data_IF_176642255175
#
_entry.id   IF_176642255175
#
_cell.length_a   1.000
_cell.length_b   1.000
_cell.length_c   1.000
_cell.angle_alpha   90.00
_cell.angle_beta   90.00
_cell.angle_gamma   90.00
#
_symmetry.space_group_name_H-M   'P 1'
#
loop_
_entity.id
_entity.type
_entity.pdbx_description
1 polymer ?
#
# COMPACT_ATOMS: atom_id res chain seq x y z
N UNK A 1 24.12 -13.84 -25.97
CA UNK A 1 23.48 -13.31 -24.46
C UNK A 1 24.21 -14.25 -23.41
N UNK A 2 24.52 -13.30 -22.40
CA UNK A 2 24.77 -14.24 -20.87
C UNK A 2 24.37 -14.54 -20.40
N UNK A 3 23.92 -15.22 -19.74
CA UNK A 3 22.36 -15.82 -19.25
C UNK A 3 22.53 -15.35 -17.89
N UNK A 4 24.46 -15.08 -17.54
CA UNK A 4 23.93 -14.15 -16.10
C UNK A 4 23.78 -12.42 -15.75
N UNK A 5 23.53 -12.09 -17.41
CA UNK A 5 22.81 -10.98 -17.78
C UNK A 5 21.23 -10.48 -17.53
N UNK A 6 20.96 -12.03 -17.77
CA UNK A 6 19.37 -12.12 -17.58
C UNK A 6 18.88 -12.48 -15.92
N UNK A 7 19.58 -12.63 -14.84
CA UNK A 7 20.00 -12.55 -13.64
C UNK A 7 18.52 -11.66 -13.16
N UNK A 8 17.57 -12.25 -12.64
CA UNK A 8 16.33 -11.15 -11.95
C UNK A 8 15.40 -11.03 -13.09
N UNK A 9 15.69 -11.31 -14.23
CA UNK A 9 14.57 -11.43 -15.58
C UNK A 9 14.10 -12.55 -15.71
N UNK A 10 12.76 -12.47 -16.18
CA UNK A 10 11.79 -13.81 -16.98
C UNK A 10 12.65 -13.40 -18.57
N UNK A 11 12.89 -14.87 -19.08
CA UNK A 11 13.24 -15.49 -20.05
C UNK A 11 13.05 -16.44 -21.21
N UNK A 12 12.33 -16.37 -22.26
CA UNK A 12 11.80 -17.45 -23.02
C UNK A 12 13.14 -18.17 -23.29
N UNK A 13 13.44 -18.90 -22.78
CA UNK A 13 14.98 -20.21 -23.66
C UNK A 13 14.73 -21.60 -24.03
N UNK A 14 15.77 -21.85 -24.62
CA UNK A 14 14.99 -22.96 -25.25
C UNK A 14 15.55 -24.46 -24.43
N UNK A 15 15.08 -25.28 -24.80
CA UNK A 15 15.46 -27.26 -23.95
C UNK A 15 16.73 -27.08 -24.89
N UNK A 16 17.76 -27.65 -24.16
CA UNK A 16 18.94 -28.25 -25.31
C UNK A 16 19.22 -29.53 -24.65
N UNK A 17 19.16 -29.74 -23.18
CA UNK A 17 19.76 -31.55 -22.82
C UNK A 17 18.21 -31.85 -22.01
N UNK A 18 18.10 -32.67 -21.72
CA UNK A 18 17.11 -33.73 -20.73
C UNK A 18 18.20 -34.59 -19.64
N UNK A 19 18.30 -34.52 -18.69
CA UNK A 19 18.58 -35.20 -17.25
C UNK A 19 17.76 -35.47 -16.27
N UNK A 20 18.34 -35.92 -16.07
CA UNK A 20 17.73 -36.92 -14.46
C UNK A 20 16.65 -36.42 -13.58
N UNK A 21 17.42 -35.43 -12.84
CA UNK A 21 16.73 -34.38 -12.28
C UNK A 21 16.34 -32.93 -12.88
N UNK A 22 16.21 -32.93 -14.15
CA UNK A 22 15.77 -31.58 -14.68
C UNK A 22 16.13 -31.67 -16.38
N UNK A 23 16.12 -30.33 -16.91
CA UNK A 23 16.32 -29.98 -18.17
C UNK A 23 17.59 -28.84 -18.11
N UNK A 24 18.44 -28.70 -19.36
CA UNK A 24 19.36 -27.60 -19.51
C UNK A 24 18.19 -26.43 -20.78
N UNK A 25 18.58 -25.32 -20.09
CA UNK A 25 17.99 -24.24 -21.18
C UNK A 25 18.85 -23.77 -21.36
N UNK A 26 19.09 -22.81 -22.69
CA UNK A 26 19.64 -21.90 -23.06
C UNK A 26 20.45 -22.42 -25.25
N UNK A 27 21.53 -22.47 -24.76
CA UNK A 27 22.35 -22.73 -26.15
C UNK A 27 23.65 -24.13 -25.64
N UNK A 28 24.20 -24.55 -26.53
CA UNK A 28 25.31 -25.44 -26.65
C UNK A 28 26.30 -25.01 -25.17
N UNK A 29 26.55 -23.68 -25.50
CA UNK A 29 27.79 -22.78 -25.09
C UNK A 29 27.15 -22.28 -23.53
N UNK A 30 26.09 -21.95 -23.52
CA UNK A 30 25.82 -21.38 -21.82
C UNK A 30 23.98 -21.96 -21.65
N UNK A 31 23.79 -22.59 -21.31
CA UNK A 31 23.38 -23.21 -20.25
C UNK A 31 22.66 -23.13 -18.83
N UNK A 32 21.48 -23.00 -18.09
CA UNK A 32 20.85 -23.25 -16.93
C UNK A 32 19.49 -24.47 -16.97
N UNK A 33 20.03 -24.65 -15.65
CA UNK A 33 19.34 -26.16 -15.11
C UNK A 33 17.74 -25.31 -14.52
N UNK A 34 16.81 -26.14 -15.35
CA UNK A 34 15.66 -26.50 -14.94
C UNK A 34 15.08 -27.52 -13.40
N UNK A 35 15.21 -27.16 -12.82
CA UNK A 35 14.84 -28.64 -11.92
C UNK A 35 13.89 -29.13 -12.17
N UNK A 36 13.59 -30.84 -12.35
CA UNK A 36 12.52 -31.70 -12.59
C UNK A 36 11.32 -31.33 -11.93
N UNK A 37 11.20 -31.32 -10.86
CA UNK A 37 9.71 -30.24 -10.19
C UNK A 37 8.72 -29.53 -10.96
N UNK A 38 9.81 -28.58 -11.63
CA UNK A 38 9.57 -27.45 -12.35
C UNK A 38 9.29 -27.39 -13.90
N UNK A 39 9.44 -28.51 -14.85
CA UNK A 39 9.35 -28.95 -16.06
C UNK A 39 8.34 -28.85 -16.41
N UNK A 40 7.95 -28.15 -17.56
CA UNK A 40 6.14 -28.69 -17.83
C UNK A 40 6.27 -30.22 -18.59
N UNK A 41 5.21 -30.04 -18.37
CA UNK A 41 4.60 -31.72 -18.88
C UNK A 41 4.36 -31.74 -20.91
N UNK A 42 5.04 -32.97 -20.87
CA UNK A 42 5.49 -32.88 -22.32
C UNK A 42 6.73 -32.17 -23.32
N UNK A 43 7.27 -31.69 -22.55
CA UNK A 43 8.45 -30.52 -22.97
C UNK A 43 9.60 -31.54 -23.98
N UNK A 44 10.05 -31.46 -24.49
CA UNK A 44 11.02 -31.82 -25.44
C UNK A 44 12.07 -30.99 -25.70
N UNK A 45 13.46 -31.77 -26.45
CA UNK A 45 14.19 -30.77 -26.63
C UNK A 45 13.97 -29.97 -27.62
N UNK A 46 14.61 -28.58 -28.17
CA UNK A 46 14.23 -27.58 -29.00
C UNK A 46 12.95 -26.84 -28.41
N UNK A 47 12.40 -27.12 -27.81
CA UNK A 47 10.86 -26.64 -27.30
C UNK A 47 11.03 -25.14 -26.32
N UNK A 48 10.73 -23.77 -26.60
CA UNK A 48 10.50 -22.96 -25.67
C UNK A 48 9.88 -22.71 -24.56
N UNK A 49 10.98 -22.77 -23.31
CA UNK A 49 9.94 -22.11 -22.00
C UNK A 49 10.73 -21.31 -21.36
N UNK A 50 9.36 -20.10 -21.08
CA UNK A 50 9.89 -19.17 -20.23
C UNK A 50 10.04 -19.24 -18.29
N UNK A 51 11.22 -18.97 -18.28
CA UNK A 51 11.40 -19.29 -16.83
C UNK A 51 12.76 -17.75 -16.59
N UNK A 52 12.00 -17.97 -15.14
CA UNK A 52 12.87 -16.89 -14.30
C UNK A 52 14.25 -17.11 -13.69
N UNK A 53 15.35 -16.32 -13.99
CA UNK A 53 17.09 -16.60 -13.61
C UNK A 53 17.07 -16.09 -12.53
N UNK A 54 17.47 -17.05 -11.06
CA UNK A 54 17.65 -16.52 -10.06
C UNK A 54 19.22 -17.80 -9.66
N UNK A 55 19.82 -17.51 -8.27
CA UNK A 55 20.47 -17.69 -7.68
C UNK A 55 20.26 -19.20 -6.65
N UNK A 56 20.84 -20.13 -6.60
CA UNK A 56 19.94 -21.15 -5.31
C UNK A 56 20.58 -20.59 -4.27
N UNK A 57 20.96 -21.58 -3.23
CA UNK A 57 21.49 -21.92 -1.83
C UNK A 57 22.74 -21.93 -1.77
N UNK A 58 23.27 -22.04 -3.01
CA UNK A 58 24.59 -22.76 -3.86
C UNK A 58 25.53 -21.38 -4.32
N UNK A 59 24.65 -20.48 -4.35
CA UNK A 59 24.99 -19.22 -5.34
C UNK A 59 25.58 -19.50 -6.75
N UNK A 60 24.63 -20.57 -7.36
CA UNK A 60 24.56 -21.16 -8.92
C UNK A 60 23.13 -20.39 -9.38
N UNK A 61 23.90 -19.98 -10.31
CA UNK A 61 22.83 -19.39 -11.63
C UNK A 61 21.98 -20.93 -11.97
N UNK A 62 20.32 -20.66 -11.40
CA UNK A 62 19.42 -21.85 -12.12
C UNK A 62 18.46 -21.07 -12.31
N UNK A 63 17.21 -21.81 -13.54
CA UNK A 63 16.02 -21.79 -13.57
C UNK A 63 14.90 -21.88 -12.52
N UNK A 64 13.38 -21.18 -12.63
CA UNK A 64 12.35 -21.73 -12.24
C UNK A 64 11.34 -21.35 -13.24
N UNK A 65 10.13 -21.85 -13.21
CA UNK A 65 8.80 -21.60 -13.79
C UNK A 65 8.07 -21.12 -12.82
N UNK A 66 8.70 -21.10 -11.61
CA UNK A 66 7.87 -20.12 -10.29
C UNK A 66 7.93 -18.67 -10.89
N UNK A 67 6.70 -17.93 -10.62
CA UNK A 67 6.69 -16.52 -10.76
C UNK A 67 6.56 -15.95 -9.35
N UNK A 68 7.99 -14.98 -9.55
CA UNK A 68 8.25 -14.26 -8.66
C UNK A 68 7.50 -13.45 -8.39
N UNK A 69 7.14 -12.89 -6.81
CA UNK A 69 6.30 -11.42 -6.59
C UNK A 69 7.21 -10.35 -7.09
N UNK A 70 7.94 -10.72 -7.51
CA UNK A 70 8.85 -9.27 -7.54
C UNK A 70 10.71 -9.71 -8.59
N UNK A 71 10.18 -8.70 -10.14
CA UNK A 71 11.54 -8.52 -10.96
C UNK A 71 12.48 -7.59 -10.69
N UNK A 72 13.34 -7.79 -11.35
CA UNK A 72 14.47 -7.30 -11.21
C UNK A 72 14.06 -5.57 -11.85
N UNK A 73 14.39 -4.36 -11.51
CA UNK A 73 13.95 -2.97 -11.59
C UNK A 73 12.63 -2.60 -11.12
N UNK A 74 11.36 -3.79 -10.27
CA UNK A 74 10.43 -3.32 -9.96
C UNK A 74 10.25 -3.47 -8.66
N UNK A 75 9.04 -3.19 -8.04
CA UNK A 75 8.55 -2.53 -6.66
C UNK A 75 7.87 -3.25 -6.74
N UNK A 76 7.83 -4.28 -5.08
CA UNK A 76 6.65 -4.63 -4.43
C UNK A 76 6.88 -5.04 -3.25
N UNK A 77 5.51 -5.28 -2.73
CA UNK A 77 4.87 -5.37 -1.03
C UNK A 77 5.49 -6.60 -0.66
N UNK A 78 6.49 -7.07 0.11
CA UNK A 78 6.49 -8.70 0.44
C UNK A 78 6.61 -8.39 2.02
N UNK A 79 6.35 -9.62 2.29
CA UNK A 79 6.37 -9.81 3.78
C UNK A 79 7.51 -10.84 4.10
N UNK A 80 8.12 -10.14 5.75
CA UNK A 80 9.05 -10.79 6.58
C UNK A 80 8.62 -11.74 7.02
N UNK A 81 9.71 -12.93 6.25
CA UNK A 81 9.47 -14.35 6.83
C UNK A 81 10.13 -14.77 7.48
N UNK A 82 11.40 -14.15 7.89
CA UNK A 82 12.04 -14.45 9.02
C UNK A 82 13.31 -13.14 9.11
N UNK A 83 13.98 -12.82 10.55
CA UNK A 83 15.17 -12.12 10.78
C UNK A 83 16.51 -12.68 11.04
N UNK A 84 17.43 -12.56 10.37
CA UNK A 84 18.93 -13.60 11.16
C UNK A 84 19.95 -12.23 11.50
N UNK A 85 20.82 -12.99 10.79
CA UNK A 85 22.40 -12.33 11.51
C UNK A 85 22.98 -11.12 10.56
N UNK A 86 22.17 -11.34 9.02
CA UNK A 86 22.40 -10.22 8.19
C UNK A 86 21.58 -9.67 7.66
N UNK A 87 20.34 -9.70 7.99
CA UNK A 87 19.50 -9.15 7.59
C UNK A 87 17.67 -9.89 7.70
N UNK A 88 16.99 -9.29 6.84
CA UNK A 88 15.62 -9.69 6.71
C UNK A 88 15.74 -10.82 5.61
N UNK A 89 14.64 -11.73 5.93
CA UNK A 89 14.35 -12.60 4.41
C UNK A 89 12.77 -12.39 4.09
N UNK A 90 12.91 -12.22 2.86
CA UNK A 90 11.46 -11.59 2.38
C UNK A 90 10.51 -12.56 1.10
N UNK A 91 9.24 -13.24 1.62
CA UNK A 91 8.75 -13.99 0.81
C UNK A 91 8.31 -13.35 -0.83
N UNK A 92 9.23 -13.41 -1.18
CA UNK A 92 8.82 -13.18 -3.23
C UNK A 92 8.87 -14.22 -3.80
N UNK A 93 8.02 -15.53 -3.19
CA UNK A 93 7.27 -16.52 -3.91
C UNK A 93 7.99 -17.48 -4.47
N UNK A 94 9.53 -17.75 -4.40
CA UNK A 94 10.49 -18.68 -5.12
C UNK A 94 10.85 -19.24 -3.77
N UNK A 95 11.72 -20.78 -3.93
CA UNK A 95 12.18 -21.47 -2.84
C UNK A 95 13.16 -21.28 -1.98
N UNK A 96 13.73 -20.10 -2.03
CA UNK A 96 15.11 -19.50 -1.62
C UNK A 96 14.80 -18.01 -0.85
N UNK A 97 14.61 -18.02 0.24
CA UNK A 97 14.33 -16.46 0.60
C UNK A 97 14.69 -15.42 -0.30
N UNK A 98 14.50 -13.72 -0.21
CA UNK A 98 15.33 -12.90 -0.49
C UNK A 98 15.85 -12.27 0.60
N UNK A 99 17.27 -12.24 0.43
CA UNK A 99 18.12 -11.29 1.38
C UNK A 99 17.39 -9.85 1.47
N UNK A 100 16.83 -9.16 2.61
CA UNK A 100 17.09 -7.54 2.92
C UNK A 100 17.77 -7.48 3.93
N UNK A 101 19.46 -6.97 3.53
CA UNK A 101 20.35 -6.51 4.47
C UNK A 101 20.27 -5.74 5.30
N UNK A 102 20.47 -5.64 6.68
CA UNK A 102 20.64 -4.66 7.64
C UNK A 102 20.69 -3.19 6.55
N UNK A 103 22.11 -3.04 5.90
CA UNK A 103 22.54 -1.80 5.32
C UNK A 103 21.11 -0.98 4.03
N UNK A 104 20.38 -1.77 3.98
CA UNK A 104 19.10 -1.51 2.95
C UNK A 104 17.94 -1.64 3.88
N UNK A 105 17.86 -1.41 5.04
CA UNK A 105 16.16 -0.96 5.62
C UNK A 105 16.15 0.24 6.04
N UNK A 106 15.24 0.94 5.93
CA UNK A 106 14.86 2.40 6.44
C UNK A 106 14.54 1.93 7.97
N UNK A 107 14.00 0.69 7.95
CA UNK A 107 13.36 0.92 9.49
C UNK A 107 13.83 -0.68 9.80
N UNK A 108 13.89 -0.70 11.16
CA UNK A 108 13.79 -2.33 11.92
C UNK A 108 12.79 -2.91 11.42
N UNK A 109 12.96 -4.19 10.71
CA UNK A 109 11.43 -4.76 10.41
C UNK A 109 11.26 -5.94 11.41
N UNK A 110 10.40 -6.79 11.52
CA UNK A 110 10.06 -7.97 12.16
C UNK A 110 9.24 -8.91 11.24
N UNK A 111 9.48 -10.50 11.84
CA UNK A 111 8.83 -11.43 11.07
C UNK A 111 7.38 -11.10 11.16
N UNK A 112 6.43 -10.95 9.80
CA UNK A 112 5.47 -11.02 9.75
C UNK A 112 5.01 -9.52 8.93
N UNK A 113 5.92 -8.31 9.30
CA UNK A 113 5.66 -6.94 8.55
C UNK A 113 5.77 -6.98 7.24
N UNK A 114 4.63 -6.39 6.41
CA UNK A 114 4.87 -5.84 5.47
C UNK A 114 5.87 -4.83 4.86
N UNK A 115 6.40 -4.96 3.91
CA UNK A 115 7.61 -4.23 3.34
C UNK A 115 7.51 -3.77 1.50
N UNK A 116 7.31 -2.24 1.39
CA UNK A 116 7.71 -1.90 0.33
C UNK A 116 9.26 -1.90 -0.19
N UNK A 117 9.76 -2.95 -0.92
CA UNK A 117 11.18 -3.17 -1.78
C UNK A 117 11.46 -3.65 -3.07
N UNK A 118 12.81 -2.99 -3.57
CA UNK A 118 12.73 -2.81 -4.95
C UNK A 118 13.97 -3.95 -4.81
N UNK A 119 13.93 -4.67 -6.28
CA UNK A 119 14.68 -6.20 -6.32
C UNK A 119 15.94 -4.87 -6.78
N UNK A 120 17.56 -5.51 -6.50
CA UNK A 120 18.95 -5.14 -7.08
C UNK A 120 19.41 -6.50 -6.86
N UNK A 121 20.74 -6.27 -7.94
CA UNK A 121 21.64 -6.97 -8.02
C UNK A 121 23.00 -6.40 -6.81
N UNK A 122 23.22 -7.08 -6.07
CA UNK A 122 24.34 -6.84 -5.02
C UNK A 122 25.86 -7.18 -6.14
N UNK A 123 27.00 -6.50 -4.81
CA UNK A 123 28.36 -6.01 -5.78
C UNK A 123 28.90 -7.86 -6.25
N UNK A 124 28.09 -9.02 -5.59
CA UNK A 124 28.67 -10.52 -5.36
C UNK A 124 27.86 -11.12 -6.36
N UNK A 125 26.74 -10.13 -7.23
CA UNK A 125 26.03 -10.87 -8.41
C UNK A 125 25.02 -11.77 -7.91
N UNK A 126 24.29 -11.41 -6.39
CA UNK A 126 23.10 -12.00 -5.80
C UNK A 126 22.32 -10.97 -5.55
N UNK A 127 20.48 -11.47 -6.00
CA UNK A 127 19.49 -11.15 -5.78
C UNK A 127 19.10 -10.50 -4.63
N UNK A 128 18.93 -9.33 -4.37
CA UNK A 128 18.84 -8.90 -2.98
C UNK A 128 17.80 -7.51 -2.91
N UNK A 129 17.09 -7.21 -1.84
CA UNK A 129 15.84 -6.40 -1.91
C UNK A 129 16.43 -5.30 -0.95
N UNK A 130 16.14 -4.00 -1.83
CA UNK A 130 16.35 -2.56 -0.53
C UNK A 130 14.88 -1.96 -0.06
N UNK A 131 14.59 -0.98 0.99
CA UNK A 131 13.68 -0.52 1.26
C UNK A 131 14.22 1.10 0.54
N UNK A 132 15.36 1.35 0.40
CA UNK A 132 15.72 2.26 -0.30
C UNK A 132 14.87 2.69 -1.61
N UNK A 133 13.62 3.15 -1.61
CA UNK A 133 12.99 3.11 -2.88
C UNK A 133 12.80 4.36 -3.68
N UNK A 134 13.02 5.41 -2.86
CA UNK A 134 12.50 6.60 -3.28
C UNK A 134 13.27 7.05 -4.57
N UNK A 135 14.01 6.92 -5.10
CA UNK A 135 14.56 7.17 -6.45
C UNK A 135 14.22 6.04 -7.43
N UNK A 136 13.34 5.05 -6.70
CA UNK A 136 12.54 4.40 -8.13
C UNK A 136 11.02 4.09 -8.11
N UNK A 137 10.51 5.07 -7.25
CA UNK A 137 9.28 5.54 -7.80
C UNK A 137 9.18 6.55 -8.13
N UNK A 138 7.84 6.62 -9.48
CA UNK A 138 7.69 7.35 -10.34
C UNK A 138 6.92 8.70 -9.19
N UNK A 139 7.19 10.20 -10.45
CA UNK A 139 6.59 11.45 -10.23
C UNK A 139 5.11 11.22 -11.05
N UNK A 140 4.68 12.40 -11.37
CA UNK A 140 3.52 12.79 -12.07
C UNK A 140 2.52 11.96 -12.08
N UNK A 141 1.48 11.36 -11.01
CA UNK A 141 1.03 10.56 -11.02
C UNK A 141 -0.49 11.22 -11.42
N UNK A 142 -1.34 10.22 -11.86
CA UNK A 142 -2.37 11.11 -12.76
C UNK A 142 -3.80 11.07 -11.15
N UNK A 143 -3.79 11.34 -9.93
CA UNK A 143 -4.17 11.72 -9.36
C UNK A 143 -4.09 13.18 -8.59
N UNK A 144 -4.90 14.16 -8.62
CA UNK A 144 -5.44 15.19 -8.19
C UNK A 144 -5.70 15.91 -7.03
N UNK A 145 -5.56 16.41 -6.46
CA UNK A 145 -6.04 17.37 -5.53
C UNK A 145 -7.41 16.81 -5.21
N UNK A 146 -7.75 16.69 -4.01
CA UNK A 146 -8.79 15.76 -3.34
C UNK A 146 -9.21 14.70 -3.92
N UNK A 147 -8.04 13.89 -4.44
CA UNK A 147 -8.59 12.24 -4.26
C UNK A 147 -8.08 11.47 -3.30
N UNK A 148 -8.50 10.58 -3.10
CA UNK A 148 -8.22 9.73 -2.22
C UNK A 148 -7.32 8.17 -2.74
N UNK A 149 -6.18 8.27 -2.00
CA UNK A 149 -5.28 7.40 -2.54
C UNK A 149 -5.27 6.02 -0.99
N UNK A 150 -4.75 5.07 -1.50
CA UNK A 150 -4.15 4.38 -0.60
C UNK A 150 -2.46 3.98 -1.40
N UNK A 151 -1.66 3.82 0.19
CA UNK A 151 -0.18 3.65 -0.21
C UNK A 151 0.26 2.99 0.89
N UNK A 152 1.57 2.70 0.75
CA UNK A 152 2.69 2.08 2.08
C UNK A 152 3.29 2.87 2.64
N UNK A 153 3.41 3.19 3.84
CA UNK A 153 4.89 3.56 4.32
C UNK A 153 6.09 3.32 4.10
N UNK A 154 6.80 3.84 3.31
CA UNK A 154 8.59 3.20 3.10
C UNK A 154 9.80 4.14 3.70
N UNK A 155 9.30 5.24 4.65
CA UNK A 155 10.44 5.76 5.18
C UNK A 155 9.94 6.57 6.20
N UNK A 156 9.93 7.37 7.23
CA UNK A 156 9.83 8.37 8.41
C UNK A 156 10.96 9.06 8.33
N UNK A 157 10.83 10.67 8.68
CA UNK A 157 11.83 11.56 8.70
C UNK A 157 11.51 12.24 9.90
N UNK A 158 12.23 12.55 10.91
CA UNK A 158 11.65 13.46 11.59
C UNK A 158 11.38 14.59 11.45
N UNK A 159 12.00 15.33 10.39
CA UNK A 159 12.22 16.84 9.89
C UNK A 159 10.96 16.66 8.58
N UNK A 160 10.85 15.84 8.01
CA UNK A 160 9.74 16.01 6.66
C UNK A 160 8.48 15.73 7.02
N UNK A 161 8.34 14.29 7.53
CA UNK A 161 7.11 13.61 7.54
C UNK A 161 7.33 12.28 7.49
N UNK A 162 6.11 11.81 6.73
CA UNK A 162 6.24 10.36 6.67
C UNK A 162 6.11 10.04 5.09
N UNK A 163 6.84 9.30 4.64
CA UNK A 163 6.81 8.89 3.06
C UNK A 163 6.04 7.72 2.59
N UNK A 164 5.10 7.79 1.38
CA UNK A 164 4.05 7.06 1.12
C UNK A 164 4.45 6.71 -0.12
N UNK A 165 4.15 5.42 -0.81
CA UNK A 165 4.49 5.01 -2.21
C UNK A 165 2.87 4.78 -2.45
N UNK A 166 2.37 5.71 -2.79
CA UNK A 166 1.01 5.30 -3.59
C UNK A 166 1.05 4.74 -4.86
N UNK A 167 -0.15 2.70 -4.10
CA UNK A 167 0.21 2.33 -5.42
C UNK A 167 1.27 1.40 -5.58
N UNK A 168 1.85 1.47 -4.69
CA UNK A 168 3.15 0.94 -4.79
C UNK A 168 4.50 1.66 -5.89
N UNK A 169 3.81 2.80 -6.45
CA UNK A 169 4.54 3.33 -7.41
C UNK A 169 4.86 4.55 -7.54
N UNK A 170 4.37 5.73 -6.88
CA UNK A 170 4.43 6.96 -6.92
C UNK A 170 4.74 7.74 -5.17
N UNK A 171 5.74 8.48 -5.60
CA UNK A 171 6.04 9.17 -4.25
C UNK A 171 5.36 10.24 -3.66
N UNK A 172 4.86 9.99 -2.72
CA UNK A 172 4.08 11.18 -1.55
C UNK A 172 4.61 10.91 -0.35
N UNK A 173 4.63 12.57 0.21
CA UNK A 173 4.73 12.90 1.82
C UNK A 173 3.42 13.27 2.20
N UNK A 174 2.84 12.59 3.36
CA UNK A 174 2.58 12.87 4.81
C UNK A 174 3.24 14.11 5.39
N UNK A 175 3.07 15.87 5.07
CA UNK A 175 4.07 16.09 6.14
C UNK A 175 3.99 15.80 7.51
N UNK A 176 5.01 16.23 8.09
CA UNK A 176 4.60 16.30 9.79
C UNK A 176 3.56 17.03 10.51
N UNK A 177 2.99 18.19 9.85
CA UNK A 177 2.02 18.98 10.67
C UNK A 177 0.47 18.14 10.11
N UNK A 178 0.09 17.12 9.15
CA UNK A 178 -0.81 16.72 8.89
C UNK A 178 -0.87 15.09 9.66
N UNK A 179 0.71 14.15 10.34
CA UNK A 179 0.58 13.26 10.63
C UNK A 179 0.40 13.42 11.93
N UNK A 180 -0.62 14.25 12.33
CA UNK A 180 -1.21 13.63 13.92
C UNK A 180 -2.10 12.93 14.29
N UNK A 181 -2.07 12.63 15.25
CA UNK A 181 -2.71 11.50 16.00
C UNK A 181 -2.52 9.52 15.53
N UNK A 182 -1.75 9.57 15.12
CA UNK A 182 -1.37 8.30 14.25
C UNK A 182 0.18 7.65 14.63
N UNK A 183 1.06 7.02 15.22
CA UNK A 183 2.18 6.32 14.86
C UNK A 183 2.42 5.46 13.80
N UNK A 184 1.97 6.24 12.25
CA UNK A 184 2.60 5.30 11.29
C UNK A 184 3.98 4.98 10.91
N UNK A 185 3.92 3.97 10.96
CA UNK A 185 5.45 2.80 11.02
C UNK A 185 5.60 2.68 9.54
N UNK A 186 6.65 2.43 9.26
CA UNK A 186 7.32 1.41 8.12
C UNK A 186 6.27 0.35 7.60
N UNK A 187 5.76 -0.08 6.98
CA UNK A 187 5.08 -0.90 6.49
C UNK A 187 3.82 -0.76 6.61
N UNK A 188 3.02 0.41 7.32
CA UNK A 188 1.62 0.30 7.49
C UNK A 188 0.92 1.06 6.11
N UNK A 189 -0.12 0.17 5.95
CA UNK A 189 -0.87 1.01 4.82
C UNK A 189 -1.28 2.40 5.37
N UNK A 190 -1.73 2.84 4.23
CA UNK A 190 -2.46 4.22 4.31
C UNK A 190 -3.67 4.88 3.21
N UNK A 191 -4.86 4.94 4.21
CA UNK A 191 -5.70 5.89 3.27
C UNK A 191 -5.72 7.18 3.66
N UNK A 192 -5.42 8.13 2.43
CA UNK A 192 -5.11 9.18 2.29
C UNK A 192 -5.67 10.24 1.23
N UNK A 193 -6.00 11.75 1.44
CA UNK A 193 -6.37 12.63 0.79
C UNK A 193 -5.55 13.15 0.41
N UNK A 194 -5.59 13.23 -1.03
CA UNK A 194 -3.96 14.31 -1.40
C UNK A 194 -4.73 15.84 -1.68
N UNK A 195 -3.45 16.32 -0.88
CA UNK A 195 -3.61 17.93 -0.54
C UNK A 195 -2.68 18.77 -1.67
N UNK A 196 -2.23 18.47 -1.99
CA UNK A 196 -1.44 19.43 -2.95
C UNK A 196 -0.30 18.09 -4.02
N UNK A 197 -0.16 18.82 -5.31
CA UNK A 197 0.21 18.35 -6.28
C UNK A 197 1.56 19.07 -6.62
N UNK A 198 2.68 18.51 -5.93
CA UNK A 198 3.62 19.63 -6.35
C UNK A 198 4.64 20.03 -7.63
N UNK A 199 5.68 20.82 -8.12
CA UNK A 199 5.62 21.27 -8.79
C UNK A 199 7.00 19.79 -9.32
N UNK A 200 7.48 19.21 -8.24
CA UNK A 200 8.36 18.10 -8.66
C UNK A 200 7.38 16.61 -9.02
N UNK A 201 6.18 17.05 -9.32
CA UNK A 201 5.28 15.95 -9.80
C UNK A 201 4.96 15.45 -8.20
N UNK A 202 5.53 15.71 -7.36
CA UNK A 202 5.42 14.41 -6.44
C UNK A 202 3.58 14.86 -5.33
N UNK A 203 3.67 13.99 -4.94
CA UNK A 203 1.98 14.02 -3.53
C UNK A 203 2.25 14.93 -2.67
N UNK A 204 1.97 15.85 -1.83
CA UNK A 204 1.68 15.75 -0.58
C UNK A 204 0.20 15.36 0.01
N UNK A 205 -0.07 14.55 0.89
CA UNK A 205 -1.14 13.84 1.37
C UNK A 205 -1.28 14.57 2.80
N UNK A 206 -2.63 14.11 3.17
CA UNK A 206 -3.33 13.79 4.73
C UNK A 206 -3.89 12.94 4.89
N UNK A 207 -3.43 12.09 6.13
CA UNK A 207 -4.56 11.35 6.78
C UNK A 207 -5.80 11.88 7.71
N UNK A 208 -5.31 13.34 7.67
CA UNK A 208 -6.77 13.85 8.42
C UNK A 208 -7.74 14.08 7.65
N UNK A 209 -9.26 13.06 7.82
CA UNK A 209 -10.16 13.38 7.02
C UNK A 209 -10.24 15.07 7.06
N UNK A 210 -11.12 16.02 6.11
CA UNK A 210 -10.91 17.42 6.37
C UNK A 210 -11.89 17.74 8.06
N UNK A 211 -11.16 18.56 8.67
CA UNK A 211 -11.95 18.67 9.72
C UNK A 211 -13.07 19.48 9.79
N UNK A 212 -14.09 19.15 9.43
CA UNK A 212 -15.36 18.79 9.16
C UNK A 212 -16.06 17.77 9.92
N UNK A 213 -15.05 16.96 10.64
CA UNK A 213 -16.27 15.50 11.83
C UNK A 213 -15.61 15.58 13.13
N UNK A 214 -15.47 16.74 13.60
CA UNK A 214 -15.85 16.17 15.28
C UNK A 214 -17.46 17.16 15.34
N UNK A 215 -18.22 16.28 15.22
CA UNK A 215 -19.34 16.79 15.95
C UNK A 215 -19.66 17.33 17.05
N UNK A 216 -19.98 18.90 16.89
CA UNK A 216 -19.80 19.76 17.91
C UNK A 216 -20.83 18.81 18.93
N UNK A 217 -20.68 18.96 20.54
CA UNK A 217 -21.62 18.06 20.89
C UNK A 217 -23.06 18.25 21.06
N UNK A 218 -23.80 19.57 20.39
CA UNK A 218 -25.13 19.58 20.34
C UNK A 218 -25.68 19.17 18.76
N UNK A 219 -24.89 18.71 18.07
CA UNK A 219 -25.29 17.86 16.73
C UNK A 219 -24.77 16.20 17.30
N UNK A 220 -23.99 16.07 18.14
CA UNK A 220 -24.36 14.08 18.77
C UNK A 220 -25.53 14.38 19.49
N UNK A 221 -25.88 15.17 20.18
CA UNK A 221 -26.63 15.45 21.44
C UNK A 221 -28.59 15.21 20.19
N UNK A 222 -28.45 15.81 18.95
CA UNK A 222 -29.29 15.88 18.18
C UNK A 222 -29.59 14.97 17.55
N UNK A 223 -28.34 14.18 17.10
CA UNK A 223 -28.54 12.49 16.47
C UNK A 223 -29.07 11.38 17.57
N UNK A 224 -28.64 11.83 18.46
CA UNK A 224 -28.66 10.62 19.53
C UNK A 224 -29.99 10.54 20.31
N UNK A 225 -30.42 11.83 19.73
CA UNK A 225 -32.25 11.96 20.44
C UNK A 225 -33.02 11.45 19.23
N UNK A 226 -32.52 11.87 18.14
CA UNK A 226 -33.44 11.19 16.88
C UNK A 226 -33.53 9.53 16.86
N UNK A 227 -32.24 8.92 17.26
CA UNK A 227 -32.27 7.64 17.28
C UNK A 227 -32.77 7.32 18.34
N UNK A 228 -33.21 7.71 19.94
CA UNK A 228 -34.13 7.67 20.13
C UNK A 228 -35.76 7.44 20.21
N UNK A 229 -36.03 8.19 19.14
CA UNK A 229 -37.38 8.99 18.53
C UNK A 229 -37.41 8.44 17.50
N UNK A 230 -36.88 7.44 17.04
CA UNK A 230 -37.12 6.01 15.77
C UNK A 230 -36.88 6.55 14.29
N UNK A 231 -35.96 7.87 14.45
CA UNK A 231 -34.73 8.75 13.61
C UNK A 231 -35.41 9.81 12.70
N UNK A 232 -36.39 10.12 13.91
CA UNK A 232 -36.91 11.66 13.85
C UNK A 232 -36.94 12.88 14.94
N UNK A 233 -36.60 13.81 14.70
CA UNK A 233 -37.12 15.31 15.38
C UNK A 233 -38.82 15.87 15.30
N UNK A 234 -39.43 15.24 15.70
CA UNK A 234 -41.14 16.45 15.63
C UNK A 234 -41.00 17.84 15.21
N UNK A 235 -40.20 18.26 15.56
CA UNK A 235 -39.71 19.80 15.48
C UNK A 235 -39.02 20.48 14.43
N UNK A 236 -38.80 21.54 14.06
CA UNK A 236 -37.41 22.16 13.47
C UNK A 236 -37.20 23.38 13.82
N UNK A 237 -36.00 24.02 13.43
CA UNK A 237 -35.67 25.48 13.61
C UNK A 237 -36.84 26.04 13.74
N UNK A 238 -37.94 26.30 12.92
CA UNK A 238 -39.31 27.06 13.49
C UNK A 238 -39.86 26.83 14.82
N UNK A 239 -39.51 25.90 15.64
CA UNK A 239 -39.92 25.70 17.07
C UNK A 239 -39.59 26.56 18.10
N UNK A 240 -40.58 26.83 19.18
CA UNK A 240 -40.46 27.72 19.79
C UNK A 240 -39.23 27.40 20.78
N UNK A 241 -37.97 28.56 21.07
CA UNK A 241 -37.02 28.06 21.75
C UNK A 241 -37.20 27.80 23.44
N UNK A 242 -38.20 27.88 23.94
CA UNK A 242 -38.71 26.94 25.37
C UNK A 242 -38.85 25.09 25.18
N UNK A 243 -39.59 24.84 24.10
CA UNK A 243 -39.82 23.84 23.33
C UNK A 243 -38.42 22.97 23.11
N UNK A 244 -37.24 24.06 22.25
CA UNK A 244 -36.25 23.30 21.88
C UNK A 244 -35.58 23.25 22.98
N UNK A 245 -35.15 24.12 24.14
CA UNK A 245 -34.88 23.89 25.13
C UNK A 245 -35.16 22.87 26.25
N UNK A 246 -36.33 22.58 26.32
CA UNK A 246 -36.87 21.28 27.33
C UNK A 246 -36.54 19.77 26.26
N UNK A 247 -36.82 19.70 24.63
CA UNK A 247 -36.62 18.95 24.65
C UNK A 247 -34.68 18.41 24.57
N UNK A 248 -33.96 19.53 24.03
CA UNK A 248 -32.69 18.88 23.70
C UNK A 248 -31.59 19.62 24.75
N UNK A 249 -32.18 20.42 25.60
CA UNK A 249 -31.09 21.45 26.21
C UNK A 249 -30.30 22.41 25.81
N UNK A 250 -30.18 22.29 24.01
CA UNK A 250 -30.21 23.56 23.77
C UNK A 250 -30.86 24.54 23.77
N UNK A 251 -30.07 25.74 23.43
CA UNK A 251 -30.66 27.39 22.78
C UNK A 251 -30.84 27.18 21.26
N UNK A 252 -31.85 28.15 21.34
CA UNK A 252 -32.40 27.93 19.77
C UNK A 252 -31.22 28.04 18.54
N UNK A 253 -30.24 29.13 19.22
CA UNK A 253 -28.95 29.27 18.09
C UNK A 253 -28.04 28.37 18.42
N UNK A 254 -28.00 27.50 19.15
CA UNK A 254 -27.04 26.27 19.20
C UNK A 254 -27.55 25.44 18.56
N UNK A 255 -29.01 24.81 18.51
CA UNK A 255 -29.81 24.08 17.61
C UNK A 255 -29.82 24.25 15.94
N UNK A 256 -30.32 25.65 15.61
CA UNK A 256 -29.84 26.31 14.41
C UNK A 256 -28.49 25.50 13.71
N UNK A 257 -27.32 26.40 14.56
CA UNK A 257 -26.22 26.01 14.05
C UNK A 257 -25.49 24.01 13.84
N UNK A 258 -26.16 23.61 14.68
CA UNK A 258 -25.80 21.98 14.95
C UNK A 258 -26.79 21.34 14.21
N UNK A 259 -28.46 21.94 13.56
CA UNK A 259 -28.75 20.78 12.34
C UNK A 259 -28.51 21.62 11.06
N UNK A 260 -27.93 23.40 10.74
CA UNK A 260 -27.25 23.43 9.95
C UNK A 260 -26.07 22.96 9.69
N UNK A 261 -25.53 21.99 9.99
CA UNK A 261 -24.38 21.70 10.23
C UNK A 261 -24.64 19.93 9.62
N UNK A 262 -25.61 19.36 10.26
CA UNK A 262 -26.11 17.75 9.98
C UNK A 262 -26.55 17.85 8.79
N UNK A 263 -27.45 19.14 8.30
CA UNK A 263 -27.59 19.25 6.38
C UNK A 263 -26.45 19.24 5.36
N UNK A 264 -25.33 20.09 6.14
CA UNK A 264 -24.26 20.27 4.97
C UNK A 264 -23.70 18.82 4.98
N UNK A 265 -23.64 17.77 5.44
CA UNK A 265 -22.97 16.63 5.87
C UNK A 265 -23.95 15.84 5.49
N UNK A 266 -25.38 16.36 4.49
CA UNK A 266 -26.21 15.25 4.04
C UNK A 266 -26.69 13.87 5.39
N UNK A 267 -26.88 14.72 6.84
CA UNK A 267 -26.68 13.57 7.93
C UNK A 267 -28.18 13.63 8.21
N UNK A 268 -28.97 14.45 7.72
CA UNK A 268 -30.22 14.73 8.55
C UNK A 268 -31.07 15.70 7.30
N UNK A 269 -32.41 15.58 6.85
CA UNK A 269 -33.34 16.59 5.77
C UNK A 269 -34.28 16.94 6.57
N UNK A 270 -34.42 18.07 6.38
CA UNK A 270 -35.78 18.81 6.94
C UNK A 270 -37.10 19.05 6.24
N UNK A 271 -37.95 18.64 7.07
CA UNK A 271 -39.50 18.31 6.69
C UNK A 271 -39.81 19.73 7.15
N UNK A 272 -40.85 19.87 6.63
CA UNK A 272 -41.76 21.23 6.83
C UNK A 272 -42.23 21.13 8.36
N UNK A 273 -42.03 20.09 9.24
CA UNK A 273 -42.61 19.65 10.45
C UNK A 273 -41.62 19.22 10.75
N UNK A 274 -40.29 18.47 10.29
CA UNK A 274 -39.59 17.87 11.17
C UNK A 274 -38.19 17.78 10.47
N UNK A 275 -37.03 17.04 11.23
CA UNK A 275 -36.20 16.58 11.31
C UNK A 275 -35.72 15.40 10.63
N UNK A 276 -35.38 14.80 9.63
CA UNK A 276 -35.38 13.13 9.59
C UNK A 276 -34.00 12.71 9.14
N UNK A 277 -33.91 11.36 9.76
CA UNK A 277 -32.64 10.94 8.45
C UNK A 277 -33.10 10.31 7.24
N UNK A 278 -32.01 11.12 6.41
CA UNK A 278 -32.32 10.85 4.80
C UNK A 278 -32.33 9.27 4.87
N UNK A 279 -33.32 8.67 4.08
CA UNK A 279 -34.01 7.49 3.49
C UNK A 279 -32.88 6.69 2.86
N UNK A 280 -32.67 5.82 3.31
CA UNK A 280 -30.63 5.28 2.38
C UNK A 280 -32.07 4.28 1.47
#
# INVERSE_FOLDING_TARGET
MKLIEELGKRRMLTVVKTVDFGIYLGTSEERVLLPKKEVPKEIEIGDPVEVFLYKDSSDRLIATTAEPKITLGELAVLTVKDTGKIGAFLDWGLPKDLLLPFKEQTAKVKKGDQVLVALYVDKSERLCATMKVYEKLETDSPYKKDDHVEGIVYERSDNFGVFVAVDNKYSALIPKREAYGGHLQVGDKVHARVIKVREDGKLDLSVREKAFIQMDADAELIVKRMEEHGGKLPFTDKADPEKIKNELGLSKNAFKRAVGRLLKENKVIITEKSIEFPHR
#
